data_IF_968980273209
#
_entry.id   IF_968980273209
#
_cell.length_a   1.000
_cell.length_b   1.000
_cell.length_c   1.000
_cell.angle_alpha   90.00
_cell.angle_beta   90.00
_cell.angle_gamma   90.00
#
_symmetry.space_group_name_H-M   'P 1'
#
loop_
_entity.id
_entity.type
_entity.pdbx_description
1 polymer ?
#
# COMPACT_ATOMS: atom_id res chain seq x y z
N UNK A 1 -47.70 -18.02 17.66
CA UNK A 1 -46.57 -17.07 16.76
C UNK A 1 -45.65 -16.37 17.73
N UNK A 2 -45.13 -17.21 18.38
CA UNK A 2 -43.86 -17.11 18.12
C UNK A 2 -42.81 -15.55 18.35
N UNK A 3 -42.86 -15.24 19.72
CA UNK A 3 -41.36 -14.86 20.27
C UNK A 3 -40.22 -14.48 19.46
N UNK A 4 -40.15 -16.22 19.47
CA UNK A 4 -38.64 -16.09 18.86
C UNK A 4 -38.59 -15.66 17.35
N UNK A 5 -39.65 -15.44 16.43
CA UNK A 5 -39.87 -14.74 15.01
C UNK A 5 -39.12 -13.56 15.12
N UNK A 6 -39.97 -13.23 16.30
CA UNK A 6 -39.43 -11.51 16.39
C UNK A 6 -38.46 -10.94 16.91
N UNK A 7 -37.43 -11.57 17.87
CA UNK A 7 -36.20 -12.08 17.97
C UNK A 7 -35.19 -12.26 16.64
N UNK A 8 -35.44 -13.10 15.56
CA UNK A 8 -34.77 -13.26 14.42
C UNK A 8 -35.23 -12.37 13.86
N UNK A 9 -35.44 -11.52 13.80
CA UNK A 9 -35.99 -10.37 12.50
C UNK A 9 -35.23 -9.19 13.03
N UNK A 10 -35.16 -8.87 14.55
CA UNK A 10 -34.55 -8.25 15.24
C UNK A 10 -33.02 -8.26 15.05
N UNK A 11 -32.16 -9.12 15.34
CA UNK A 11 -31.16 -10.07 14.85
C UNK A 11 -30.30 -9.36 13.48
N UNK A 12 -31.81 -9.71 12.91
CA UNK A 12 -31.40 -9.67 11.19
C UNK A 12 -31.27 -8.30 10.67
N UNK A 13 -32.01 -7.82 11.30
CA UNK A 13 -31.51 -5.60 11.04
C UNK A 13 -30.81 -5.08 11.38
N UNK A 14 -30.02 -5.72 12.71
CA UNK A 14 -28.77 -5.42 13.30
C UNK A 14 -27.31 -6.02 12.50
N UNK A 15 -27.55 -6.72 12.01
CA UNK A 15 -26.78 -7.61 11.48
C UNK A 15 -26.46 -7.32 10.04
N UNK A 16 -24.88 -6.09 9.98
CA UNK A 16 -24.17 -6.09 8.65
C UNK A 16 -24.86 -4.52 8.10
N UNK A 17 -24.78 -3.48 9.16
CA UNK A 17 -24.38 -2.06 8.39
C UNK A 17 -22.36 -1.64 8.33
N UNK A 18 -22.01 -2.81 7.51
CA UNK A 18 -20.36 -2.73 7.15
C UNK A 18 -20.76 -1.69 6.43
N UNK A 19 -20.48 -0.22 6.36
CA UNK A 19 -19.98 0.60 5.77
C UNK A 19 -19.15 0.58 5.33
N UNK A 20 -18.43 -0.46 4.14
CA UNK A 20 -17.31 0.04 3.46
C UNK A 20 -17.42 1.29 3.41
N UNK A 21 -17.66 2.45 3.74
CA UNK A 21 -16.66 3.49 3.19
C UNK A 21 -15.54 3.32 2.12
N UNK A 22 -16.31 3.40 1.00
CA UNK A 22 -15.42 3.68 0.14
C UNK A 22 -15.28 5.23 -0.20
N UNK A 23 -14.12 5.36 0.73
CA UNK A 23 -13.79 6.66 0.45
C UNK A 23 -13.90 6.59 -1.19
N UNK A 24 -14.37 7.09 -2.11
CA UNK A 24 -14.61 7.84 -3.14
C UNK A 24 -13.43 9.35 -3.20
N UNK A 25 -12.63 9.18 -2.88
CA UNK A 25 -11.36 9.99 -2.81
C UNK A 25 -11.01 9.87 -4.66
N UNK A 26 -11.73 10.85 -5.15
CA UNK A 26 -11.21 10.86 -6.75
C UNK A 26 -9.75 10.89 -7.06
N UNK A 27 -8.92 9.79 -6.87
CA UNK A 27 -7.65 9.81 -7.43
C UNK A 27 -7.43 10.72 -8.50
N UNK A 28 -6.96 11.50 -8.14
CA UNK A 28 -5.99 12.89 -9.57
C UNK A 28 -4.93 11.72 -9.80
N UNK A 29 -5.45 11.37 -11.28
CA UNK A 29 -4.42 10.27 -11.94
C UNK A 29 -3.20 11.84 -12.49
N UNK A 30 -1.62 11.50 -12.44
CA UNK A 30 -0.71 12.53 -13.08
C UNK A 30 -1.00 12.62 -14.55
N UNK A 31 -1.18 13.75 -15.37
CA UNK A 31 -1.22 13.91 -16.53
C UNK A 31 -0.58 13.27 -17.51
N UNK A 32 0.63 12.45 -17.36
CA UNK A 32 1.84 11.64 -17.84
C UNK A 32 2.06 10.34 -17.03
N UNK A 33 1.76 9.40 -17.52
CA UNK A 33 2.41 7.97 -17.06
C UNK A 33 3.72 7.54 -17.24
N UNK A 34 3.95 9.04 -17.81
CA UNK A 34 5.79 7.94 -18.24
C UNK A 34 6.64 8.31 -16.70
N UNK A 35 6.70 7.31 -16.53
CA UNK A 35 7.07 6.69 -14.83
C UNK A 35 8.61 6.52 -15.41
N UNK A 36 9.81 6.23 -14.70
CA UNK A 36 11.12 5.70 -13.93
C UNK A 36 10.34 4.25 -13.64
N UNK A 37 11.05 3.07 -14.33
CA UNK A 37 10.76 1.80 -14.01
C UNK A 37 12.00 1.52 -12.95
N UNK A 38 11.59 0.42 -11.86
CA UNK A 38 12.88 0.15 -11.28
C UNK A 38 13.98 1.03 -10.43
N UNK A 39 13.07 1.43 -9.35
CA UNK A 39 13.91 2.35 -8.43
C UNK A 39 14.27 1.83 -7.12
N UNK A 40 15.05 0.98 -7.07
CA UNK A 40 15.43 0.15 -5.93
C UNK A 40 16.41 1.37 -4.76
N UNK A 41 16.98 1.94 -5.45
CA UNK A 41 17.97 2.91 -4.48
C UNK A 41 17.34 4.07 -3.55
N UNK A 42 17.19 4.24 -2.53
CA UNK A 42 17.15 5.71 -2.01
C UNK A 42 17.73 6.73 -2.76
N UNK A 43 19.00 6.57 -2.96
CA UNK A 43 19.39 7.62 -3.47
C UNK A 43 19.03 7.92 -5.29
N UNK A 44 18.57 7.00 -5.76
CA UNK A 44 18.17 7.37 -7.25
C UNK A 44 16.67 7.97 -6.92
N UNK A 45 15.89 7.38 -6.02
CA UNK A 45 14.58 7.72 -5.49
C UNK A 45 14.61 9.60 -5.50
N UNK A 46 15.40 9.80 -4.68
CA UNK A 46 15.70 11.41 -4.44
C UNK A 46 16.20 12.36 -6.02
N UNK A 47 17.27 11.44 -6.18
CA UNK A 47 17.81 12.24 -7.72
C UNK A 47 16.93 12.17 -8.79
N UNK A 48 15.44 11.51 -8.92
CA UNK A 48 14.98 11.47 -9.80
C UNK A 48 13.92 12.16 -9.59
N UNK A 49 13.06 12.68 -8.42
CA UNK A 49 12.36 13.39 -7.63
C UNK A 49 11.98 14.84 -8.87
N UNK A 50 11.01 14.88 -9.11
CA UNK A 50 10.56 15.87 -10.04
C UNK A 50 11.20 15.94 -11.42
N UNK A 51 11.69 14.90 -11.88
CA UNK A 51 12.53 14.03 -13.06
C UNK A 51 11.29 13.69 -13.83
N UNK A 52 10.70 12.69 -13.03
CA UNK A 52 9.68 11.99 -13.65
C UNK A 52 8.52 12.24 -13.01
N UNK A 53 7.14 12.01 -13.29
CA UNK A 53 5.95 12.40 -12.51
C UNK A 53 5.52 11.19 -11.69
N UNK A 54 6.36 10.32 -11.63
CA UNK A 54 5.80 8.80 -11.05
C UNK A 54 7.14 7.96 -11.09
N UNK A 55 7.23 7.10 -10.28
CA UNK A 55 8.08 5.98 -9.42
C UNK A 55 7.47 4.82 -9.39
N UNK A 56 7.90 4.08 -10.27
CA UNK A 56 7.11 2.08 -9.75
C UNK A 56 9.01 1.68 -9.03
N UNK A 57 8.33 1.09 -8.21
CA UNK A 57 9.56 0.43 -7.43
C UNK A 57 9.06 -1.03 -6.92
N UNK A 58 9.77 -2.02 -6.75
CA UNK A 58 9.71 -3.43 -6.67
C UNK A 58 9.76 -3.85 -5.24
N UNK A 59 8.57 -4.30 -4.37
CA UNK A 59 8.75 -4.50 -3.06
C UNK A 59 8.29 -5.91 -2.37
N UNK A 60 8.98 -6.46 -1.45
CA UNK A 60 8.10 -7.85 -1.02
C UNK A 60 8.07 -7.45 0.61
N UNK A 61 6.72 -8.25 1.08
CA UNK A 61 6.02 -8.16 2.47
C UNK A 61 6.70 -9.65 2.51
N UNK A 62 8.09 -9.31 4.02
CA UNK A 62 8.35 -10.30 5.02
C UNK A 62 7.04 -10.43 6.20
N UNK A 63 6.86 -11.95 6.22
CA UNK A 63 6.00 -12.23 7.23
C UNK A 63 6.74 -11.96 8.14
N UNK A 64 7.85 -12.20 8.84
CA UNK A 64 8.97 -12.74 9.52
C UNK A 64 9.12 -11.37 9.94
N UNK A 65 9.32 -10.24 9.68
CA UNK A 65 9.91 -9.06 10.15
C UNK A 65 8.03 -7.99 10.38
N UNK A 66 7.24 -8.50 9.54
CA UNK A 66 5.98 -7.38 9.84
C UNK A 66 5.93 -6.19 8.67
N UNK A 67 7.01 -6.43 7.95
CA UNK A 67 7.13 -4.91 6.89
C UNK A 67 7.55 -5.31 5.84
N UNK A 68 7.59 -3.78 4.77
CA UNK A 68 7.77 -4.46 3.46
C UNK A 68 9.08 -3.51 2.74
N UNK A 69 9.87 -4.61 2.25
CA UNK A 69 11.16 -4.21 1.65
C UNK A 69 11.54 -3.70 0.36
N UNK A 70 11.98 -3.06 -0.18
CA UNK A 70 12.09 -2.15 -1.64
C UNK A 70 13.01 -3.77 -2.33
N UNK A 71 12.97 -4.34 -3.05
CA UNK A 71 13.43 -5.41 -3.83
C UNK A 71 12.76 -6.09 -4.68
N UNK A 72 13.76 -6.31 -5.54
CA UNK A 72 12.82 -7.50 -7.01
C UNK A 72 12.24 -8.84 -6.56
N UNK A 73 13.35 -9.58 -5.70
CA UNK A 73 13.71 -10.76 -5.84
C UNK A 73 13.52 -10.97 -4.10
N UNK A 74 12.95 -12.54 -3.59
CA UNK A 74 12.93 -12.96 -2.47
C UNK A 74 14.15 -12.94 -2.11
N UNK A 75 14.79 -13.82 -2.68
CA UNK A 75 16.29 -13.73 -2.24
C UNK A 75 17.40 -12.66 -2.18
N UNK A 76 16.91 -11.95 -2.78
CA UNK A 76 18.27 -10.51 -2.23
C UNK A 76 17.88 -9.82 -0.85
N UNK A 77 18.49 -10.19 -0.44
CA UNK A 77 18.51 -9.90 0.73
C UNK A 77 19.74 -8.48 1.04
N UNK A 78 20.43 -8.29 0.13
CA UNK A 78 21.80 -7.54 0.16
C UNK A 78 21.35 -5.55 0.53
N UNK A 79 20.16 -5.53 0.64
CA UNK A 79 20.14 -4.11 0.95
C UNK A 79 18.77 -4.10 1.63
N UNK A 80 18.05 -4.91 2.20
CA UNK A 80 17.01 -4.89 3.26
C UNK A 80 16.75 -3.50 3.24
N UNK A 81 16.06 -2.90 2.31
CA UNK A 81 15.74 -0.93 2.55
C UNK A 81 14.05 -1.33 2.69
N UNK A 82 13.53 -0.97 4.04
CA UNK A 82 12.58 -0.66 4.33
C UNK A 82 11.66 -0.20 3.46
N UNK A 83 10.43 0.36 3.22
CA UNK A 83 9.30 1.17 1.94
C UNK A 83 9.38 2.76 2.57
N UNK A 84 9.52 2.53 4.22
CA UNK A 84 9.23 3.50 4.53
C UNK A 84 10.57 4.60 4.71
N UNK A 85 11.73 3.75 4.54
CA UNK A 85 13.09 4.41 4.46
C UNK A 85 13.35 4.85 3.26
N UNK A 86 12.87 4.49 2.37
CA UNK A 86 13.00 4.40 0.71
C UNK A 86 12.11 5.59 0.81
N UNK A 87 10.72 6.33 1.19
CA UNK A 87 9.78 6.91 1.00
C UNK A 87 10.44 8.29 1.83
N UNK A 88 11.10 8.49 3.23
CA UNK A 88 11.41 9.25 3.56
C UNK A 88 12.61 10.13 3.20
N UNK A 89 13.21 9.73 2.03
CA UNK A 89 14.47 10.44 1.04
C UNK A 89 14.07 10.86 0.29
N UNK A 90 12.67 11.14 -0.20
CA UNK A 90 12.16 12.08 -0.95
C UNK A 90 11.81 13.17 -0.29
N UNK A 91 11.72 14.46 -0.99
CA UNK A 91 11.72 15.64 -0.16
C UNK A 91 10.05 16.06 0.08
N UNK A 92 9.42 15.92 -0.92
CA UNK A 92 8.01 16.07 -1.13
C UNK A 92 7.43 14.79 -1.70
N UNK A 93 6.87 13.84 -0.95
CA UNK A 93 6.43 12.02 -1.38
C UNK A 93 5.31 12.41 -1.53
N UNK A 94 4.64 13.12 -1.14
CA UNK A 94 2.90 13.18 -1.19
C UNK A 94 3.02 14.03 -2.74
N UNK A 95 3.64 14.51 -3.31
CA UNK A 95 3.75 15.32 -4.66
C UNK A 95 4.08 14.20 -5.87
N UNK A 96 4.33 12.82 -5.99
CA UNK A 96 4.83 12.19 -6.70
C UNK A 96 3.44 10.64 -6.32
N UNK A 97 3.50 10.53 -7.72
CA UNK A 97 2.39 8.98 -8.07
C UNK A 97 3.59 7.72 -7.96
N UNK A 98 3.43 7.34 -7.49
CA UNK A 98 4.30 5.92 -7.52
C UNK A 98 2.98 4.71 -8.16
N UNK A 99 4.00 3.27 -8.16
CA UNK A 99 3.31 2.37 -8.78
C UNK A 99 4.37 1.32 -7.82
N UNK A 100 3.34 0.63 -6.69
CA UNK A 100 4.71 0.11 -5.44
C UNK A 100 3.95 -1.57 -6.37
N UNK A 101 4.94 -2.36 -6.98
CA UNK A 101 4.91 -3.51 -7.63
C UNK A 101 5.05 -4.76 -6.53
N UNK A 102 4.09 -4.98 -6.05
CA UNK A 102 4.47 -6.65 -5.36
C UNK A 102 5.01 -8.01 -5.68
N UNK A 103 6.38 -8.39 -5.60
CA UNK A 103 6.33 -9.71 -5.89
C UNK A 103 6.13 -10.76 -5.28
N UNK A 104 5.55 -10.74 -3.85
CA UNK A 104 5.01 -11.77 -3.05
C UNK A 104 3.87 -11.83 -2.62
N UNK A 105 3.02 -11.28 -2.98
CA UNK A 105 1.86 -10.69 -2.45
C UNK A 105 0.82 -11.81 -2.50
N UNK A 106 0.18 -12.47 -1.69
CA UNK A 106 -0.76 -13.56 -1.80
C UNK A 106 -1.76 -13.43 -1.18
N UNK A 107 -2.98 -14.47 -1.39
CA UNK A 107 -4.49 -14.38 -0.86
C UNK A 107 -3.61 -14.35 1.16
N UNK A 108 -2.62 -14.93 1.02
CA UNK A 108 -2.39 -14.78 2.82
C UNK A 108 -1.78 -14.23 3.40
N UNK A 109 -0.89 -13.16 2.68
CA UNK A 109 -0.41 -12.29 3.17
C UNK A 109 -1.21 -10.30 3.12
N UNK A 110 -2.12 -10.33 2.00
CA UNK A 110 -2.41 -9.78 1.30
C UNK A 110 -3.41 -8.26 2.56
N UNK A 111 -3.93 -8.87 3.59
CA UNK A 111 -4.25 -8.36 4.41
C UNK A 111 -3.14 -7.51 5.43
N UNK A 112 -2.34 -8.48 6.14
CA UNK A 112 -1.17 -7.66 6.51
C UNK A 112 -0.23 -6.54 5.53
N UNK A 113 -0.19 -7.26 4.59
CA UNK A 113 0.98 -5.84 3.53
C UNK A 113 -0.07 -4.43 3.52
N UNK A 114 -1.27 -4.66 3.36
CA UNK A 114 -2.65 -4.07 3.26
C UNK A 114 -2.56 -3.18 4.39
N UNK A 115 -2.59 -3.65 5.58
CA UNK A 115 -2.37 -2.84 6.96
C UNK A 115 -0.96 -2.26 6.90
N UNK A 116 -0.22 -2.60 6.42
CA UNK A 116 0.94 -1.43 6.63
C UNK A 116 1.22 -0.69 5.51
N UNK A 117 0.87 -1.01 4.28
CA UNK A 117 0.86 0.54 3.64
C UNK A 117 -0.57 1.22 3.95
N UNK A 118 -1.48 1.07 4.66
CA UNK A 118 -2.20 2.44 4.96
C UNK A 118 -1.68 3.16 6.03
N UNK A 119 -1.47 2.02 6.82
CA UNK A 119 -0.23 2.63 7.71
C UNK A 119 0.84 3.73 7.46
N UNK A 120 1.70 3.40 6.56
CA UNK A 120 2.84 4.26 5.65
C UNK A 120 2.13 5.01 4.50
N UNK A 121 0.58 5.14 4.54
CA UNK A 121 0.14 6.48 3.10
C UNK A 121 -0.98 7.31 4.47
N UNK A 122 -1.12 6.87 5.71
CA UNK A 122 -1.95 7.77 7.07
C UNK A 122 -1.25 8.32 7.91
N UNK A 123 0.58 8.64 7.92
CA UNK A 123 1.27 9.54 8.94
C UNK A 123 1.39 10.45 7.87
N UNK A 124 0.61 11.98 8.31
CA UNK A 124 0.73 13.40 7.54
C UNK A 124 1.81 13.77 8.54
#
# INVERSE_FOLDING_TARGET
MNKLLLFIIVFTLFSCDSKNIEQNREYNYPASKVWKHGVYSKYEARDLEGVFDGLEVDVIYSPEKNDIYVRRVVADTSKNLPLDEWLAMLKVPSKMSYWVDFKNLSKANAKQAMSIMINLLTID
#
